data_IF_378267468446
#
_entry.id   IF_378267468446
#
_cell.length_a   1.000
_cell.length_b   1.000
_cell.length_c   1.000
_cell.angle_alpha   90.00
_cell.angle_beta   90.00
_cell.angle_gamma   90.00
#
_symmetry.space_group_name_H-M   'P 1'
#
loop_
_entity.id
_entity.type
_entity.pdbx_description
1 polymer ?
#
# COMPACT_ATOMS: atom_id res chain seq x y z
N UNK A 1 -50.56 -3.85 1.67
CA UNK A 1 -49.32 -3.03 1.01
C UNK A 1 -48.53 -3.57 0.40
N UNK A 2 -48.35 -3.74 -0.56
CA UNK A 2 -47.37 -4.52 -1.62
C UNK A 2 -45.72 -3.55 -1.31
N UNK A 3 -45.15 -4.10 -1.11
CA UNK A 3 -43.76 -3.36 -0.81
C UNK A 3 -42.65 -4.59 -2.25
N UNK A 4 -42.69 -3.82 -3.18
CA UNK A 4 -41.62 -4.11 -4.26
C UNK A 4 -40.68 -4.42 -3.74
N UNK A 5 -40.15 -5.67 -4.02
CA UNK A 5 -38.83 -6.00 -3.72
C UNK A 5 -37.89 -5.82 -4.88
N UNK A 6 -37.39 -4.87 -5.14
CA UNK A 6 -36.60 -4.92 -6.38
C UNK A 6 -35.18 -4.48 -5.78
N UNK A 7 -33.99 -5.32 -5.75
CA UNK A 7 -32.73 -5.04 -4.97
C UNK A 7 -32.00 -4.85 -6.38
N UNK A 8 -31.66 -3.43 -6.32
CA UNK A 8 -30.78 -3.36 -7.73
C UNK A 8 -29.03 -3.90 -7.60
N UNK A 9 -29.26 -4.72 -8.23
CA UNK A 9 -28.48 -5.80 -9.00
C UNK A 9 -27.62 -4.75 -9.86
N UNK A 10 -26.12 -4.25 -9.03
CA UNK A 10 -25.36 -3.56 -9.77
C UNK A 10 -23.70 -3.12 -8.97
N UNK A 11 -23.24 -4.61 -8.82
CA UNK A 11 -21.74 -4.13 -8.06
C UNK A 11 -21.10 -3.83 -9.21
N UNK A 12 -20.79 -3.06 -9.72
CA UNK A 12 -19.54 -2.45 -10.20
C UNK A 12 -18.25 -2.88 -9.98
N UNK A 13 -18.08 -4.36 -10.22
CA UNK A 13 -16.72 -4.71 -10.67
C UNK A 13 -16.28 -3.65 -10.99
N UNK A 14 -15.26 -3.39 -10.00
CA UNK A 14 -14.26 -2.74 -10.60
C UNK A 14 -13.38 -3.57 -11.68
N UNK A 15 -13.68 -3.86 -12.42
CA UNK A 15 -12.70 -4.22 -13.36
C UNK A 15 -11.30 -4.41 -12.93
N UNK A 16 -10.49 -4.94 -12.35
CA UNK A 16 -9.00 -5.60 -12.28
C UNK A 16 -8.94 -6.12 -13.47
N UNK A 17 -7.70 -5.25 -14.52
CA UNK A 17 -7.52 -5.09 -15.55
C UNK A 17 -5.95 -5.87 -15.25
N UNK A 18 -6.22 -7.35 -15.18
CA UNK A 18 -5.35 -8.39 -15.43
C UNK A 18 -4.30 -8.13 -16.26
N UNK A 19 -3.73 -7.56 -16.32
CA UNK A 19 -2.14 -7.57 -17.34
C UNK A 19 -1.38 -8.81 -17.25
N UNK A 20 -1.99 -9.87 -17.63
CA UNK A 20 -1.28 -11.18 -17.94
C UNK A 20 -0.26 -11.34 -19.14
N UNK A 21 0.70 -10.66 -19.37
CA UNK A 21 1.60 -10.82 -20.49
C UNK A 21 2.10 -12.09 -20.06
N UNK A 22 2.35 -12.74 -20.85
CA UNK A 22 2.59 -14.24 -20.61
C UNK A 22 4.30 -14.02 -20.38
N UNK A 23 4.63 -14.78 -18.76
CA UNK A 23 6.15 -14.79 -18.53
C UNK A 23 6.93 -15.11 -19.35
N UNK A 24 7.87 -14.59 -19.79
CA UNK A 24 9.32 -15.04 -20.23
C UNK A 24 10.16 -15.48 -19.08
N UNK A 25 10.40 -16.25 -18.96
CA UNK A 25 11.34 -17.24 -17.86
C UNK A 25 12.29 -15.99 -16.97
N UNK A 26 12.00 -14.50 -17.28
CA UNK A 26 12.95 -13.66 -16.45
C UNK A 26 11.44 -12.57 -16.00
N UNK A 27 10.31 -13.12 -16.06
CA UNK A 27 9.47 -12.14 -15.29
C UNK A 27 9.03 -12.64 -14.32
N UNK A 28 8.81 -11.51 -13.34
CA UNK A 28 8.45 -11.25 -12.06
C UNK A 28 7.49 -10.73 -11.50
N UNK A 29 6.52 -12.10 -10.49
CA UNK A 29 5.28 -11.65 -10.14
C UNK A 29 5.12 -10.80 -9.06
N UNK A 30 4.65 -9.53 -8.69
CA UNK A 30 4.75 -8.92 -7.42
C UNK A 30 3.22 -8.68 -7.27
N UNK A 31 3.12 -9.09 -5.94
CA UNK A 31 1.71 -8.61 -5.31
C UNK A 31 1.83 -7.18 -5.11
N UNK A 32 1.29 -6.30 -5.89
CA UNK A 32 1.36 -4.64 -6.47
C UNK A 32 -0.37 -4.46 -6.05
N UNK A 33 -0.52 -3.30 -5.35
CA UNK A 33 -1.55 -2.74 -5.31
C UNK A 33 -1.82 -1.26 -5.87
N UNK A 34 -2.80 -0.76 -6.41
CA UNK A 34 -2.51 0.50 -6.70
C UNK A 34 -4.16 1.22 -6.26
N UNK A 35 -3.62 2.09 -5.14
CA UNK A 35 -4.62 2.93 -4.42
C UNK A 35 -4.26 4.48 -3.67
N UNK A 36 -5.95 5.30 -4.13
CA UNK A 36 -5.44 6.52 -3.63
C UNK A 36 -5.10 6.78 -2.24
N UNK A 37 -4.07 7.29 -1.79
CA UNK A 37 -3.57 7.61 -0.04
C UNK A 37 -3.49 9.37 -0.22
N UNK A 38 -4.60 9.17 1.06
CA UNK A 38 -4.76 10.33 1.13
C UNK A 38 -4.08 11.25 2.29
N UNK A 39 -4.21 12.44 2.03
CA UNK A 39 -3.03 13.33 2.91
C UNK A 39 -3.52 14.06 3.03
N UNK A 40 -3.19 15.45 4.32
CA UNK A 40 -3.31 16.66 4.34
C UNK A 40 -2.95 17.76 3.40
N UNK A 41 -2.04 17.33 2.81
CA UNK A 41 -1.58 17.86 1.87
C UNK A 41 -2.18 18.47 0.02
N UNK A 42 -2.44 16.53 -0.37
CA UNK A 42 -3.16 16.48 -1.46
C UNK A 42 -2.82 14.74 -1.42
N UNK A 43 -4.03 14.00 -1.85
CA UNK A 43 -4.31 12.91 -2.24
C UNK A 43 -3.18 12.99 -3.60
N UNK A 44 -2.76 11.17 -3.67
CA UNK A 44 -1.91 11.05 -4.55
C UNK A 44 -2.07 8.99 -4.81
N UNK A 45 -2.25 8.62 -5.97
CA UNK A 45 -2.23 6.79 -6.21
C UNK A 45 -0.84 6.67 -5.96
N UNK A 46 -1.08 5.74 -5.46
CA UNK A 46 0.34 4.81 -4.50
C UNK A 46 0.11 3.81 -5.26
N UNK A 47 1.51 3.39 -5.59
CA UNK A 47 1.87 1.89 -5.83
C UNK A 47 2.52 1.07 -4.97
N UNK A 48 1.83 0.20 -4.37
CA UNK A 48 1.84 -0.02 -2.94
C UNK A 48 2.23 -1.65 -3.13
N UNK A 49 3.50 -2.35 -2.55
CA UNK A 49 4.01 -3.76 -2.67
C UNK A 49 3.35 -4.46 -1.63
N UNK A 50 2.65 -5.28 -2.01
CA UNK A 50 2.44 -5.94 -0.32
C UNK A 50 3.31 -7.35 0.02
N UNK A 51 3.90 -6.89 0.84
CA UNK A 51 4.55 -7.84 1.52
C UNK A 51 4.64 -8.52 2.65
N UNK A 52 3.99 -9.79 2.88
CA UNK A 52 3.86 -10.64 3.83
C UNK A 52 5.13 -11.08 5.05
N UNK A 53 6.24 -11.04 4.40
CA UNK A 53 7.43 -11.27 4.67
C UNK A 53 7.88 -10.03 5.99
N UNK A 54 7.17 -9.17 5.93
CA UNK A 54 7.64 -7.73 6.73
C UNK A 54 6.16 -7.82 7.84
N UNK A 55 6.78 -7.65 9.57
CA UNK A 55 6.20 -7.35 10.77
C UNK A 55 5.28 -6.21 10.57
N UNK A 56 6.11 -5.01 9.69
CA UNK A 56 5.53 -3.44 9.67
C UNK A 56 5.59 -3.20 7.90
N UNK A 57 4.98 -2.23 7.69
CA UNK A 57 4.55 -1.46 6.83
C UNK A 57 5.43 -0.04 6.48
N UNK A 58 6.55 0.26 5.36
CA UNK A 58 7.25 1.12 5.02
C UNK A 58 6.52 1.98 4.20
N UNK A 59 6.79 3.40 4.76
CA UNK A 59 6.24 4.27 3.52
C UNK A 59 7.90 4.83 3.14
N UNK A 60 7.89 5.45 1.72
CA UNK A 60 8.99 6.39 1.37
C UNK A 60 8.76 7.86 1.79
N UNK A 61 9.92 8.25 2.20
CA UNK A 61 9.59 9.91 2.96
C UNK A 61 9.66 10.87 2.31
N UNK A 62 9.75 10.83 1.03
CA UNK A 62 9.30 11.39 0.02
C UNK A 62 7.34 11.51 -0.25
N UNK A 63 7.59 10.35 -0.33
CA UNK A 63 5.74 10.47 -0.16
C UNK A 63 5.18 10.71 0.76
N UNK A 64 5.80 10.54 1.98
CA UNK A 64 4.92 10.95 3.17
C UNK A 64 4.69 12.56 3.32
N UNK A 65 5.87 12.86 2.84
CA UNK A 65 6.22 14.32 2.71
C UNK A 65 4.77 15.24 1.48
N UNK A 66 5.22 13.95 0.66
CA UNK A 66 4.01 14.85 -0.72
C UNK A 66 2.60 14.45 -0.20
N UNK A 67 1.99 13.61 0.56
CA UNK A 67 0.64 13.51 1.61
C UNK A 67 0.67 14.46 2.71
N UNK A 68 2.31 14.63 3.30
CA UNK A 68 1.83 15.68 4.66
C UNK A 68 1.23 15.17 5.30
N UNK A 69 1.98 13.84 5.92
CA UNK A 69 1.53 12.86 6.96
C UNK A 69 2.04 13.70 7.92
N UNK A 70 1.32 13.54 9.51
CA UNK A 70 2.37 14.24 10.76
C UNK A 70 3.19 13.00 11.20
N UNK A 71 4.10 13.53 11.58
CA UNK A 71 4.62 12.25 12.67
C UNK A 71 3.94 12.14 13.92
N UNK A 72 3.97 10.89 14.12
CA UNK A 72 3.22 10.11 15.41
C UNK A 72 4.35 9.97 16.11
N UNK A 73 5.41 10.45 16.28
CA UNK A 73 6.79 10.36 16.46
C UNK A 73 7.89 9.43 15.68
N UNK A 74 8.60 8.83 16.80
CA UNK A 74 9.76 7.79 15.90
C UNK A 74 10.11 6.54 16.77
N UNK A 75 10.36 5.60 16.27
CA UNK A 75 10.67 3.97 16.78
C UNK A 75 12.34 3.58 16.04
N UNK A 76 12.82 3.02 17.13
CA UNK A 76 13.87 2.72 16.79
C UNK A 76 13.95 1.02 15.59
N UNK A 77 13.90 1.16 15.24
CA UNK A 77 14.00 -0.41 14.48
C UNK A 77 15.20 -0.86 13.94
N UNK A 78 15.34 -2.23 14.38
CA UNK A 78 16.50 -3.42 13.84
C UNK A 78 15.71 -4.09 12.81
N UNK A 79 16.12 -3.55 11.41
CA UNK A 79 15.50 -3.96 9.93
C UNK A 79 16.64 -5.10 9.93
N UNK A 80 16.23 -6.20 9.55
CA UNK A 80 16.57 -7.68 8.83
C UNK A 80 16.20 -7.37 7.53
N UNK A 81 17.23 -7.72 6.33
CA UNK A 81 17.48 -7.73 4.81
C UNK A 81 18.29 -8.96 4.05
N UNK A 82 17.73 -9.29 3.65
CA UNK A 82 17.98 -10.68 3.09
C UNK A 82 19.97 -10.60 2.49
N UNK A 83 20.06 -9.92 2.55
CA UNK A 83 21.43 -9.09 1.82
C UNK A 83 22.71 -8.65 2.99
N UNK A 84 22.06 -8.60 4.25
CA UNK A 84 23.11 -8.14 5.34
C UNK A 84 23.01 -9.06 6.74
N UNK A 85 24.41 -9.32 6.61
CA UNK A 85 24.23 -10.25 7.96
C UNK A 85 24.41 -9.78 9.40
N UNK A 86 24.28 -7.87 9.25
CA UNK A 86 24.25 -7.10 10.06
C UNK A 86 23.03 -6.70 10.23
N UNK A 87 21.78 -6.44 11.02
CA UNK A 87 20.63 -5.97 11.52
C UNK A 87 21.07 -4.28 11.54
N UNK A 88 20.43 -3.35 10.60
CA UNK A 88 20.83 -1.74 10.18
C UNK A 88 19.52 -0.94 11.72
N UNK A 89 20.15 -0.54 12.41
CA UNK A 89 19.76 0.32 13.35
C UNK A 89 18.79 1.46 13.09
N UNK A 90 17.74 1.55 12.72
CA UNK A 90 17.17 2.78 12.22
C UNK A 90 16.24 3.53 13.09
N UNK A 91 16.51 4.36 13.32
CA UNK A 91 15.41 5.22 13.68
C UNK A 91 14.66 6.09 12.73
N UNK A 92 13.33 5.11 12.61
CA UNK A 92 11.98 5.87 11.75
C UNK A 92 11.16 6.98 12.34
N UNK A 93 10.45 7.48 11.38
CA UNK A 93 9.31 8.19 11.39
C UNK A 93 8.09 7.66 11.62
N UNK A 94 7.34 7.84 12.86
CA UNK A 94 6.30 7.43 13.13
C UNK A 94 5.52 8.11 11.94
N UNK A 95 4.14 7.60 11.17
CA UNK A 95 3.27 8.08 10.78
C UNK A 95 1.98 7.36 10.49
N UNK A 96 0.80 7.66 10.21
CA UNK A 96 -0.07 7.25 9.91
C UNK A 96 -0.84 7.63 8.68
N UNK A 97 -1.29 6.70 7.91
CA UNK A 97 -1.69 6.87 6.45
C UNK A 97 -3.29 6.15 6.36
N UNK A 98 -4.30 6.65 5.62
CA UNK A 98 -5.32 5.70 5.24
C UNK A 98 -4.97 5.62 3.63
N UNK A 99 -5.78 4.28 3.22
CA UNK A 99 -5.45 4.12 1.83
C UNK A 99 -6.83 3.29 2.04
N UNK A 100 -7.37 3.23 0.86
CA UNK A 100 -9.20 2.97 0.63
C UNK A 100 -8.74 1.84 -0.83
N UNK A 101 -8.81 0.36 -0.17
CA UNK A 101 -8.39 -0.04 -1.30
C UNK A 101 -9.86 -1.41 -1.92
#
# INVERSE_FOLDING_TARGET
MHIPSEIPEKEESADISQNSSATTGSDVILQIVYTVGEGKRKNCVLRCLLDRGSQVSFIREDISKKLGLESKGYSNLNIHTFAEKNCKHWRQRKVELRCEL
#
